data_IF_011497571940
#
_entry.id   IF_011497571940
#
_cell.length_a   1.000
_cell.length_b   1.000
_cell.length_c   1.000
_cell.angle_alpha   90.00
_cell.angle_beta   90.00
_cell.angle_gamma   90.00
#
_symmetry.space_group_name_H-M   'P 1'
#
loop_
_entity.id
_entity.type
_entity.pdbx_description
1 polymer ?
#
# COMPACT_ATOMS: atom_id res chain seq x y z
N UNK A 1 -1.28 -7.77 11.60
CA UNK A 1 0.07 -7.81 10.29
C UNK A 1 0.09 -6.56 9.70
N UNK A 2 -0.46 -7.04 8.51
CA UNK A 2 -0.06 -5.66 7.72
C UNK A 2 -0.58 -4.35 7.97
N UNK A 3 -2.00 -4.34 8.71
CA UNK A 3 -2.28 -2.91 9.16
C UNK A 3 -1.13 -2.09 9.96
N UNK A 4 -0.94 -2.52 11.04
CA UNK A 4 0.23 -2.16 11.95
C UNK A 4 1.56 -1.65 11.09
N UNK A 5 2.23 -2.57 10.14
CA UNK A 5 3.26 -2.36 9.62
C UNK A 5 2.79 -1.11 8.18
N UNK A 6 1.65 -0.85 8.18
CA UNK A 6 1.41 0.19 7.09
C UNK A 6 0.30 1.89 7.75
N UNK A 7 0.34 1.53 8.63
CA UNK A 7 -0.43 2.91 9.28
C UNK A 7 0.88 3.22 10.29
N UNK A 8 1.39 2.83 11.28
CA UNK A 8 2.12 3.14 12.29
C UNK A 8 3.35 3.08 12.38
N UNK A 9 3.70 2.55 11.26
CA UNK A 9 5.30 2.36 11.10
C UNK A 9 5.96 3.64 11.07
N UNK A 10 6.52 4.22 11.43
CA UNK A 10 7.32 5.82 11.44
C UNK A 10 8.98 5.79 11.54
N UNK A 11 9.81 4.72 11.77
CA UNK A 11 11.08 4.47 11.27
C UNK A 11 11.15 3.15 11.40
N UNK A 12 12.77 2.81 10.89
CA UNK A 12 13.36 1.49 10.56
C UNK A 12 13.58 0.98 11.80
N UNK A 13 13.71 1.19 12.92
CA UNK A 13 13.91 0.41 14.42
C UNK A 13 12.30 -0.12 14.77
N UNK A 14 11.43 0.73 14.59
CA UNK A 14 10.24 0.45 14.79
C UNK A 14 9.47 -0.62 14.44
N UNK A 15 10.06 -0.54 12.64
CA UNK A 15 9.21 -1.85 12.04
C UNK A 15 10.03 -2.60 12.91
N UNK A 16 11.73 -2.86 12.89
CA UNK A 16 12.34 -4.09 12.97
C UNK A 16 11.67 -4.94 14.68
N UNK A 17 11.64 -4.10 15.51
CA UNK A 17 10.83 -4.36 16.75
C UNK A 17 9.34 -4.74 16.56
N UNK A 18 8.73 -4.43 15.79
CA UNK A 18 7.36 -5.06 15.34
C UNK A 18 7.46 -6.57 14.42
N UNK A 19 8.23 -6.36 13.67
CA UNK A 19 8.42 -7.82 12.79
C UNK A 19 9.47 -9.02 13.74
N UNK A 20 9.94 -8.56 14.75
CA UNK A 20 10.15 -9.58 15.67
C UNK A 20 8.79 -9.79 16.51
N UNK A 21 8.37 -9.50 16.74
CA UNK A 21 6.86 -9.55 17.87
C UNK A 21 5.68 -10.38 17.16
N UNK A 22 6.25 -10.29 15.90
CA UNK A 22 5.23 -10.71 14.67
C UNK A 22 5.39 -12.40 14.40
N UNK A 23 6.36 -13.01 14.79
CA UNK A 23 6.81 -14.34 14.33
C UNK A 23 6.62 -14.63 13.05
N UNK A 24 7.05 -13.83 11.76
CA UNK A 24 6.86 -14.00 10.33
C UNK A 24 8.27 -14.89 9.77
N UNK A 25 7.36 -16.00 9.32
CA UNK A 25 8.48 -16.91 8.59
C UNK A 25 8.65 -16.74 7.06
N UNK A 26 9.14 -16.08 6.59
CA UNK A 26 9.31 -15.77 4.72
C UNK A 26 9.44 -16.85 4.07
N UNK A 27 9.87 -18.19 4.66
CA UNK A 27 10.38 -19.18 3.59
C UNK A 27 9.07 -20.06 3.33
N UNK A 28 8.34 -19.96 4.53
CA UNK A 28 6.88 -21.18 4.65
C UNK A 28 5.97 -20.59 4.85
N UNK A 29 4.96 -20.93 3.96
CA UNK A 29 3.87 -20.32 4.44
C UNK A 29 3.20 -21.51 5.52
N UNK A 30 2.27 -21.46 6.43
CA UNK A 30 1.97 -22.02 7.38
C UNK A 30 0.70 -22.31 7.11
N UNK A 31 -0.32 -22.10 6.10
CA UNK A 31 -1.82 -21.72 5.89
C UNK A 31 -2.11 -23.15 5.22
N UNK A 32 -3.27 -23.38 5.64
CA UNK A 32 -3.51 -24.46 5.20
C UNK A 32 -4.60 -24.16 4.05
N UNK A 33 -4.33 -23.86 2.70
CA UNK A 33 -5.12 -23.40 1.97
C UNK A 33 -6.23 -23.93 1.80
N UNK A 34 -5.85 -25.24 1.40
CA UNK A 34 -7.03 -26.17 1.11
C UNK A 34 -8.59 -26.71 1.99
N UNK A 35 -8.11 -26.09 2.98
CA UNK A 35 -9.06 -26.41 4.38
C UNK A 35 -9.52 -25.54 4.47
N UNK A 36 -9.82 -23.91 3.69
CA UNK A 36 -9.92 -22.71 4.47
C UNK A 36 -11.42 -22.71 3.76
N UNK A 37 -12.31 -22.59 4.68
CA UNK A 37 -13.76 -22.26 4.68
C UNK A 37 -14.13 -21.60 4.49
N UNK A 38 -15.33 -20.61 3.89
CA UNK A 38 -15.90 -19.69 4.06
C UNK A 38 -17.02 -20.05 4.92
N UNK A 39 -17.22 -19.81 5.95
CA UNK A 39 -18.25 -19.80 6.89
C UNK A 39 -19.08 -18.48 6.85
N UNK A 40 -18.99 -17.60 6.31
CA UNK A 40 -19.96 -16.23 5.97
C UNK A 40 -21.18 -16.56 5.92
N UNK A 41 -22.27 -15.74 6.74
CA UNK A 41 -23.95 -15.82 6.73
C UNK A 41 -23.82 -15.25 5.44
N UNK A 42 -24.27 -15.53 4.44
CA UNK A 42 -24.38 -14.88 3.06
C UNK A 42 -25.70 -14.18 2.48
N UNK A 43 -26.66 -14.80 3.24
CA UNK A 43 -27.88 -15.04 3.55
C UNK A 43 -28.79 -14.64 4.65
N UNK A 44 -28.15 -13.89 5.72
CA UNK A 44 -28.37 -12.70 6.74
C UNK A 44 -29.29 -12.12 6.12
N UNK A 45 -29.27 -11.18 5.53
CA UNK A 45 -30.19 -10.05 4.46
C UNK A 45 -31.53 -11.09 4.05
N UNK A 46 -32.70 -10.73 4.32
CA UNK A 46 -33.70 -10.62 3.68
C UNK A 46 -33.95 -10.26 2.30
N UNK A 47 -34.20 -11.15 1.19
CA UNK A 47 -34.42 -10.84 -0.03
C UNK A 47 -35.93 -10.95 -0.64
N UNK A 48 -36.50 -10.10 -1.24
CA UNK A 48 -37.68 -10.51 -1.62
C UNK A 48 -37.52 -9.84 -3.46
N UNK A 49 -35.98 -9.92 -3.87
CA UNK A 49 -35.60 -10.17 -5.22
C UNK A 49 -36.01 -11.28 -5.98
N UNK A 50 -36.37 -11.29 -7.29
CA UNK A 50 -36.96 -12.41 -8.03
C UNK A 50 -35.55 -13.29 -7.97
N UNK A 51 -36.19 -14.60 -7.60
CA UNK A 51 -34.61 -15.83 -7.78
C UNK A 51 -34.01 -15.42 -8.45
N UNK A 52 -34.07 -15.18 -9.93
CA UNK A 52 -32.86 -14.79 -11.04
C UNK A 52 -31.95 -13.79 -10.55
N UNK A 53 -32.07 -12.88 -9.56
CA UNK A 53 -31.41 -11.57 -9.03
C UNK A 53 -31.07 -11.66 -7.88
N UNK A 54 -31.32 -13.03 -7.16
CA UNK A 54 -30.50 -12.92 -6.01
C UNK A 54 -29.49 -13.46 -6.27
N UNK A 55 -28.51 -14.11 -4.79
CA UNK A 55 -27.55 -14.16 -4.68
C UNK A 55 -27.00 -15.84 -5.03
N UNK A 56 -26.61 -16.18 -6.33
CA UNK A 56 -26.37 -17.29 -6.68
C UNK A 56 -25.22 -18.01 -5.87
N UNK A 57 -25.05 -19.43 -5.71
CA UNK A 57 -23.87 -20.33 -5.39
C UNK A 57 -22.91 -19.97 -6.21
N UNK A 58 -22.90 -19.88 -7.72
CA UNK A 58 -21.70 -19.78 -8.79
C UNK A 58 -20.88 -18.15 -7.90
N UNK A 59 -22.25 -17.02 -7.93
CA UNK A 59 -21.54 -16.00 -7.20
C UNK A 59 -20.74 -15.89 -5.57
N UNK A 60 -21.54 -16.97 -4.85
CA UNK A 60 -20.23 -17.03 -3.47
C UNK A 60 -19.33 -17.74 -3.85
N UNK A 61 -18.72 -18.68 -4.81
CA UNK A 61 -17.78 -18.99 -5.15
C UNK A 61 -16.77 -18.40 -5.75
N UNK A 62 -17.40 -17.17 -6.52
CA UNK A 62 -16.26 -16.70 -7.19
C UNK A 62 -16.09 -15.65 -6.86
N UNK A 63 -16.86 -15.28 -5.80
CA UNK A 63 -16.44 -14.33 -4.43
C UNK A 63 -15.32 -15.01 -3.41
N UNK A 64 -15.71 -16.22 -3.21
CA UNK A 64 -14.97 -16.91 -2.24
C UNK A 64 -13.30 -17.14 -2.72
N UNK A 65 -13.06 -17.33 -4.27
CA UNK A 65 -11.90 -17.59 -4.58
C UNK A 65 -11.35 -16.49 -4.93
N UNK A 66 -11.93 -15.30 -5.18
CA UNK A 66 -11.27 -13.93 -5.09
C UNK A 66 -10.66 -13.29 -3.66
N UNK A 67 -11.90 -13.59 -2.52
CA UNK A 67 -10.79 -13.61 -1.54
C UNK A 67 -9.82 -14.61 -0.64
N UNK A 68 -10.24 -15.43 -0.81
CA UNK A 68 -8.30 -16.19 -0.94
C UNK A 68 -7.73 -15.59 -1.51
N UNK A 69 -7.60 -15.41 -2.84
CA UNK A 69 -6.68 -14.86 -4.02
C UNK A 69 -6.37 -13.42 -2.60
N UNK A 70 -7.13 -12.58 -2.59
CA UNK A 70 -6.89 -11.81 -1.34
C UNK A 70 -6.16 -11.75 -0.37
N UNK A 71 -6.31 -12.81 -0.02
CA UNK A 71 -5.69 -13.35 1.46
C UNK A 71 -4.37 -14.22 1.30
N UNK A 72 -3.89 -14.75 0.09
CA UNK A 72 -2.85 -15.41 -0.10
C UNK A 72 -1.63 -14.11 -0.50
N UNK A 73 -2.28 -13.23 -1.60
CA UNK A 73 -1.56 -11.59 -1.50
C UNK A 73 -1.52 -11.04 -0.55
N UNK A 74 -1.90 -11.10 -0.01
CA UNK A 74 -1.92 -10.60 1.48
C UNK A 74 -0.72 -11.19 1.97
N UNK A 75 -0.65 -12.46 2.60
CA UNK A 75 0.53 -14.00 3.04
C UNK A 75 1.62 -13.40 2.73
N UNK A 76 1.53 -13.51 0.81
CA UNK A 76 2.93 -13.24 0.64
C UNK A 76 3.66 -11.93 0.57
N UNK A 77 2.74 -10.72 0.58
CA UNK A 77 3.36 -9.47 1.04
C UNK A 77 4.18 -9.45 2.40
N UNK A 78 3.37 -10.11 3.11
CA UNK A 78 3.46 -10.50 4.50
C UNK A 78 5.10 -11.40 4.96
N UNK A 79 5.44 -12.07 4.40
CA UNK A 79 5.98 -13.23 4.14
C UNK A 79 7.50 -11.98 3.09
N UNK A 80 7.10 -11.38 2.24
CA UNK A 80 7.95 -10.62 1.82
C UNK A 80 8.56 -9.41 2.69
N UNK A 81 7.62 -8.69 3.34
CA UNK A 81 8.26 -7.54 4.82
C UNK A 81 9.02 -8.91 5.35
N UNK A 82 9.27 -9.58 5.66
CA UNK A 82 9.95 -10.39 6.71
C UNK A 82 11.22 -10.73 6.04
N UNK A 83 11.36 -11.35 4.72
CA UNK A 83 12.45 -11.70 3.77
C UNK A 83 13.22 -10.19 4.01
N UNK A 84 12.75 -9.04 3.63
CA UNK A 84 13.58 -7.93 3.15
C UNK A 84 13.89 -7.49 4.69
N UNK A 85 13.65 -7.31 5.95
CA UNK A 85 13.75 -7.38 7.03
C UNK A 85 15.07 -8.13 7.55
N UNK A 86 15.04 -9.25 7.44
CA UNK A 86 16.19 -10.54 7.25
C UNK A 86 17.18 -10.09 6.36
N UNK A 87 17.22 -9.79 5.46
CA UNK A 87 18.41 -9.25 4.00
C UNK A 87 18.65 -7.71 4.27
N UNK A 88 18.28 -6.51 5.38
CA UNK A 88 18.66 -5.72 5.52
C UNK A 88 19.70 -5.63 6.63
N UNK A 89 19.37 -6.87 7.29
CA UNK A 89 20.19 -7.27 8.62
C UNK A 89 21.09 -8.38 8.68
N UNK A 90 21.24 -8.99 7.54
CA UNK A 90 22.15 -10.15 7.01
C UNK A 90 23.46 -9.74 7.63
N UNK A 91 24.20 -10.10 8.22
CA UNK A 91 25.66 -10.19 8.69
C UNK A 91 26.80 -10.90 7.65
N UNK A 92 27.01 -10.43 6.55
CA UNK A 92 28.24 -11.50 5.69
C UNK A 92 28.39 -13.05 5.80
N UNK A 93 27.56 -13.39 6.07
CA UNK A 93 27.24 -15.35 6.47
C UNK A 93 26.69 -16.24 4.75
N UNK A 94 27.11 -17.06 5.07
CA UNK A 94 27.29 -17.93 3.81
C UNK A 94 26.03 -18.89 2.95
N UNK A 95 24.81 -18.01 3.10
CA UNK A 95 23.39 -18.19 3.22
C UNK A 95 23.30 -18.22 1.52
N UNK A 96 23.95 -19.39 0.64
CA UNK A 96 23.15 -19.56 -0.88
C UNK A 96 21.96 -20.11 -0.87
N UNK A 97 21.31 -20.42 0.78
CA UNK A 97 20.10 -20.74 0.53
C UNK A 97 19.19 -19.77 0.49
N UNK A 98 19.64 -18.51 1.13
CA UNK A 98 18.84 -17.12 0.41
C UNK A 98 18.23 -17.15 -0.49
N UNK A 99 19.01 -17.07 -1.53
CA UNK A 99 18.53 -16.85 -3.03
C UNK A 99 17.65 -17.71 -4.15
N UNK A 100 17.57 -19.01 -3.22
CA UNK A 100 16.24 -19.88 -4.04
C UNK A 100 15.06 -20.03 -3.05
N UNK A 101 15.28 -19.21 -2.03
CA UNK A 101 13.86 -18.51 -1.00
C UNK A 101 13.39 -17.48 -1.58
N UNK A 102 13.88 -16.38 -2.51
CA UNK A 102 13.51 -15.21 -2.87
C UNK A 102 12.78 -15.66 -4.29
N UNK A 103 14.00 -16.40 -5.03
CA UNK A 103 12.87 -16.47 -6.14
C UNK A 103 11.43 -17.13 -6.41
N UNK A 104 11.18 -18.12 -5.47
CA UNK A 104 10.09 -18.60 -5.38
C UNK A 104 8.44 -17.92 -4.41
N UNK A 105 9.43 -16.29 -3.69
CA UNK A 105 7.81 -15.57 -3.33
C UNK A 105 7.57 -14.56 -4.91
N UNK A 106 8.52 -14.50 -5.65
CA UNK A 106 8.20 -13.94 -6.71
C UNK A 106 7.28 -14.64 -7.81
N UNK A 107 7.42 -16.10 -7.66
CA UNK A 107 6.53 -16.99 -8.24
C UNK A 107 5.22 -16.95 -7.72
N UNK A 108 5.19 -16.62 -5.92
CA UNK A 108 4.02 -16.54 -5.61
C UNK A 108 3.14 -15.38 -5.59
N UNK A 109 3.61 -14.04 -5.90
CA UNK A 109 3.01 -12.69 -6.38
C UNK A 109 2.48 -13.18 -7.40
N UNK A 110 3.33 -13.52 -8.54
CA UNK A 110 2.80 -13.76 -10.01
C UNK A 110 1.81 -14.92 -9.99
N UNK A 111 1.75 -16.39 -9.28
CA UNK A 111 0.44 -16.84 -8.90
C UNK A 111 -0.83 -16.23 -8.98
N UNK A 112 -0.59 -15.07 -7.61
CA UNK A 112 -1.34 -14.19 -6.86
C UNK A 112 -1.89 -13.06 -7.97
N UNK A 113 -1.13 -12.65 -9.35
CA UNK A 113 -1.42 -11.84 -10.26
C UNK A 113 -2.07 -12.63 -11.49
N UNK A 114 -2.63 -13.99 -11.40
CA UNK A 114 -3.10 -14.81 -12.38
C UNK A 114 -4.69 -14.08 -12.80
N UNK A 115 -4.52 -13.52 -11.81
CA UNK A 115 -6.57 -12.84 -11.77
C UNK A 115 -6.44 -11.73 -12.80
N UNK A 116 -5.37 -11.25 -13.13
CA UNK A 116 -4.68 -10.05 -13.69
C UNK A 116 -6.47 -9.84 -14.97
N UNK A 117 -7.07 -9.05 -15.19
CA UNK A 117 -8.09 -8.51 -15.86
C UNK A 117 -9.03 -9.37 -15.45
N UNK A 118 -9.47 -9.53 -14.55
CA UNK A 118 -10.81 -10.18 -14.20
C UNK A 118 -11.55 -8.90 -13.52
N UNK A 119 -12.55 -8.34 -14.51
CA UNK A 119 -13.72 -7.51 -14.07
C UNK A 119 -14.60 -8.08 -13.18
N UNK A 120 -14.19 -6.52 -11.46
CA UNK A 120 -15.22 -7.18 -10.04
C UNK A 120 -16.62 -8.28 -11.01
N UNK A 121 -17.17 -9.34 -10.23
CA UNK A 121 -18.28 -9.89 -10.69
C UNK A 121 -19.50 -8.12 -10.23
N UNK A 122 -20.37 -8.12 -10.86
CA UNK A 122 -21.65 -7.40 -10.57
C UNK A 122 -22.67 -8.59 -9.71
N UNK A 123 -22.43 -8.10 -8.10
CA UNK A 123 -22.53 -8.88 -7.04
C UNK A 123 -24.57 -8.08 -6.82
N UNK A 124 -25.21 -9.42 -6.78
CA UNK A 124 -26.47 -8.45 -5.97
C UNK A 124 -26.69 -7.36 -4.60
N UNK A 125 -27.34 -6.62 -4.44
CA UNK A 125 -27.47 -5.60 -3.50
C UNK A 125 -26.70 -6.83 -1.86
N UNK A 126 -27.56 -7.34 -1.67
CA UNK A 126 -27.73 -8.58 -0.88
C UNK A 126 -26.19 -9.33 -0.34
N UNK A 127 -25.53 -9.55 -1.64
CA UNK A 127 -24.60 -9.84 -1.90
C UNK A 127 -23.29 -9.76 -1.00
N UNK A 128 -21.82 -10.53 -0.80
CA UNK A 128 -20.85 -9.98 -0.32
C UNK A 128 -20.73 -8.55 -1.32
N UNK A 129 -19.43 -7.79 -0.46
CA UNK A 129 -18.75 -6.64 -1.47
C UNK A 129 -17.61 -7.50 -2.48
N UNK A 130 -17.79 -6.80 -3.32
CA UNK A 130 -16.57 -7.05 -4.07
C UNK A 130 -14.97 -7.25 -3.42
N UNK A 131 -14.45 -8.53 -3.29
CA UNK A 131 -12.96 -8.48 -3.18
C UNK A 131 -12.15 -7.41 -3.83
N UNK A 132 -11.53 -7.18 -2.78
CA UNK A 132 -9.76 -5.93 -2.77
C UNK A 132 -9.25 -6.51 -3.88
N UNK A 133 -9.26 -7.54 -4.14
CA UNK A 133 -7.86 -8.33 -5.19
C UNK A 133 -8.27 -7.44 -6.98
N UNK A 134 -9.01 -7.32 -7.03
CA UNK A 134 -9.28 -6.61 -8.47
C UNK A 134 -8.64 -5.39 -8.28
N UNK A 135 -9.01 -4.79 -7.30
CA UNK A 135 -8.22 -3.38 -7.36
C UNK A 135 -6.45 -3.45 -7.14
N UNK A 136 -5.91 -4.36 -6.34
CA UNK A 136 -4.33 -4.89 -6.71
C UNK A 136 -4.23 -5.13 -8.24
N UNK A 137 -5.14 -6.01 -8.90
CA UNK A 137 -5.11 -6.16 -10.05
C UNK A 137 -5.03 -5.54 -11.09
N UNK A 138 -5.80 -4.90 -10.76
CA UNK A 138 -6.58 -3.47 -11.95
C UNK A 138 -5.27 -2.47 -11.64
N UNK A 139 -4.44 -2.19 -11.02
CA UNK A 139 -3.42 -0.96 -10.54
C UNK A 139 -2.35 -2.02 -10.90
N UNK A 140 -1.13 -1.11 -10.69
CA UNK A 140 0.37 -1.13 -11.16
C UNK A 140 0.79 -1.77 -9.42
N UNK A 141 -0.29 -2.22 -8.30
CA UNK A 141 0.63 -1.77 -7.37
C UNK A 141 1.32 -3.33 -7.19
N UNK A 142 1.08 -4.15 -7.49
CA UNK A 142 1.51 -5.74 -6.75
C UNK A 142 3.12 -5.73 -8.14
N UNK A 143 2.67 -5.37 -9.08
CA UNK A 143 4.19 -5.17 -10.12
C UNK A 143 4.86 -4.38 -9.42
N UNK A 144 5.11 -2.92 -9.13
CA UNK A 144 5.17 -2.21 -7.98
C UNK A 144 5.99 -2.63 -7.06
N UNK A 145 5.98 -3.39 -6.22
CA UNK A 145 6.21 -3.97 -4.94
C UNK A 145 7.24 -5.18 -5.41
N UNK A 146 6.68 -5.97 -6.04
CA UNK A 146 7.77 -6.98 -6.76
C UNK A 146 9.07 -6.14 -7.16
N UNK A 147 9.32 -4.71 -8.01
CA UNK A 147 10.48 -4.75 -8.57
C UNK A 147 11.11 -3.69 -7.42
N UNK A 148 10.66 -3.03 -6.14
CA UNK A 148 11.14 -2.84 -5.26
C UNK A 148 11.85 -3.98 -4.57
N UNK A 149 11.04 -4.84 -4.23
CA UNK A 149 11.87 -6.44 -4.22
C UNK A 149 13.36 -6.64 -4.41
N UNK A 150 13.11 -6.40 -6.16
CA UNK A 150 14.12 -6.63 -6.87
C UNK A 150 15.45 -6.06 -6.91
N UNK A 151 15.20 -4.53 -6.44
CA UNK A 151 15.97 -3.61 -5.95
C UNK A 151 16.94 -3.99 -4.81
N UNK A 152 16.18 -4.29 -3.91
CA UNK A 152 16.62 -4.69 -2.91
C UNK A 152 17.59 -5.94 -2.68
N UNK A 153 16.94 -6.98 -3.17
CA UNK A 153 17.71 -7.90 -3.72
C UNK A 153 18.87 -7.71 -4.58
N UNK A 154 19.19 -7.22 -5.22
CA UNK A 154 20.20 -6.37 -6.05
C UNK A 154 21.37 -6.21 -5.33
N UNK A 155 20.32 -4.77 -4.36
CA UNK A 155 21.35 -4.37 -3.66
C UNK A 155 22.31 -4.84 -2.53
N UNK A 156 21.71 -6.11 -1.78
CA UNK A 156 22.19 -7.11 -1.15
C UNK A 156 22.93 -8.26 -1.89
N UNK A 157 22.69 -8.63 -3.32
CA UNK A 157 24.09 -9.23 -3.88
C UNK A 157 24.97 -8.54 -4.30
N UNK A 158 25.08 -7.37 -4.76
CA UNK A 158 26.03 -6.43 -5.36
C UNK A 158 26.90 -6.16 -4.07
N UNK A 159 26.57 -6.16 -3.01
CA UNK A 159 27.50 -6.11 -1.14
C UNK A 159 27.87 -6.75 -1.21
N UNK A 160 27.31 -8.22 -1.39
CA UNK A 160 28.51 -9.45 -0.92
C UNK A 160 29.38 -10.09 -1.97
N UNK A 161 29.28 -9.48 -3.22
CA UNK A 161 30.18 -9.75 -4.47
C UNK A 161 31.39 -9.16 -4.42
N UNK A 162 32.74 -9.69 -4.72
CA UNK A 162 34.20 -9.13 -4.66
C UNK A 162 33.78 -8.27 -5.27
N UNK A 163 33.57 -8.56 -7.04
CA UNK A 163 33.47 -7.79 -8.21
C UNK A 163 32.34 -6.56 -7.97
N UNK A 164 31.73 -6.84 -6.92
CA UNK A 164 30.26 -6.05 -6.84
C UNK A 164 30.46 -4.44 -7.06
N UNK A 165 31.44 -3.64 -7.53
CA UNK A 165 31.05 -2.31 -7.60
C UNK A 165 30.67 -1.90 -9.27
N UNK A 166 31.47 -3.17 -9.96
CA UNK A 166 31.50 -2.62 -11.55
C UNK A 166 30.16 -3.20 -11.97
N UNK A 167 29.59 -4.49 -11.49
CA UNK A 167 28.00 -4.93 -11.62
C UNK A 167 26.78 -4.31 -11.37
N UNK A 168 26.94 -2.94 -10.96
CA UNK A 168 25.75 -2.10 -10.36
C UNK A 168 24.99 -1.45 -11.89
N UNK A 169 23.78 -2.41 -12.33
CA UNK A 169 22.98 -1.42 -13.50
C UNK A 169 22.35 -0.55 -12.33
N UNK A 170 22.18 0.62 -12.42
CA UNK A 170 20.93 1.76 -11.83
C UNK A 170 20.40 1.96 -12.77
N UNK A 171 19.69 1.24 -13.77
CA UNK A 171 18.78 1.45 -14.94
C UNK A 171 17.45 0.57 -13.91
N UNK A 172 17.69 -0.17 -13.14
CA UNK A 172 16.51 -0.96 -12.34
C UNK A 172 15.89 0.29 -11.27
N UNK A 173 16.78 0.81 -10.79
CA UNK A 173 16.62 1.71 -9.25
C UNK A 173 15.88 3.18 -10.09
N UNK A 174 16.25 3.74 -11.13
CA UNK A 174 15.90 4.96 -11.99
C UNK A 174 14.43 4.60 -12.62
N UNK A 175 14.24 3.35 -13.10
CA UNK A 175 13.00 2.62 -13.65
C UNK A 175 11.46 2.35 -12.51
N UNK A 176 11.91 1.97 -11.34
CA UNK A 176 11.21 1.86 -10.65
C UNK A 176 10.71 3.56 -9.34
N UNK A 177 12.04 4.11 -9.23
CA UNK A 177 11.35 5.64 -9.08
C UNK A 177 10.65 6.59 -9.75
N UNK A 178 10.54 6.11 -11.65
CA UNK A 178 9.47 6.90 -12.24
C UNK A 178 8.16 6.19 -12.17
N UNK A 179 7.98 4.72 -11.97
CA UNK A 179 6.92 3.99 -11.99
C UNK A 179 5.88 4.39 -10.65
N UNK A 180 6.83 4.57 -8.87
CA UNK A 180 6.25 4.98 -8.07
C UNK A 180 5.94 6.90 -8.44
N UNK A 181 6.48 7.48 -8.69
CA UNK A 181 6.03 8.69 -9.02
C UNK A 181 5.34 8.97 -10.35
N UNK A 182 4.77 8.16 -11.00
CA UNK A 182 3.61 8.30 -11.64
C UNK A 182 2.73 7.94 -11.32
N UNK A 183 2.66 6.73 -10.28
CA UNK A 183 1.84 6.08 -9.40
C UNK A 183 1.19 7.08 -8.20
N UNK A 184 2.26 7.78 -7.79
CA UNK A 184 1.53 9.24 -6.66
C UNK A 184 1.09 10.19 -7.89
N UNK A 185 1.47 10.69 -8.60
CA UNK A 185 1.32 11.73 -9.32
C UNK A 185 -0.71 11.05 -9.83
N UNK A 186 -0.83 9.93 -10.83
CA UNK A 186 -2.08 9.83 -11.23
C UNK A 186 -3.03 9.80 -9.81
N UNK A 187 -2.66 9.21 -8.58
CA UNK A 187 -3.41 9.13 -7.38
C UNK A 187 -3.65 10.87 -7.01
N UNK A 188 -2.90 11.70 -7.16
CA UNK A 188 -3.57 12.81 -6.80
C UNK A 188 -4.75 13.69 -7.12
N UNK A 189 -5.05 13.11 -8.56
CA UNK A 189 -6.36 13.49 -9.03
C UNK A 189 -7.74 13.19 -8.62
N UNK A 190 -7.50 11.99 -8.10
CA UNK A 190 -8.46 11.33 -6.76
C UNK A 190 -8.46 12.60 -5.62
N UNK A 191 -7.78 13.22 -4.88
CA UNK A 191 -7.99 14.52 -4.06
C UNK A 191 -9.20 15.27 -4.87
N UNK A 192 -9.17 15.88 -5.54
CA UNK A 192 -10.08 16.33 -6.56
C UNK A 192 -11.32 15.83 -6.57
N UNK A 193 -11.51 14.77 -6.44
CA UNK A 193 -12.62 13.98 -6.83
C UNK A 193 -13.40 13.36 -5.22
N UNK A 194 -12.75 13.67 -4.45
CA UNK A 194 -13.16 13.30 -3.12
C UNK A 194 -14.55 14.36 -2.33
N UNK A 195 -15.26 14.88 -2.92
CA UNK A 195 -16.27 15.55 -2.86
C UNK A 195 -17.05 16.60 -4.25
N UNK A 196 -18.16 16.01 -4.48
CA UNK A 196 -18.89 16.26 -5.64
C UNK A 196 -19.85 17.51 -5.30
N UNK A 197 -20.11 18.19 -6.18
CA UNK A 197 -20.03 19.64 -6.62
C UNK A 197 -21.71 19.92 -5.91
N UNK A 198 -22.04 18.69 -6.21
CA UNK A 198 -24.26 18.91 -6.43
C UNK A 198 -24.69 18.03 -5.81
N UNK A 199 -24.58 17.31 -4.37
CA UNK A 199 -25.80 16.15 -3.98
C UNK A 199 -27.01 16.63 -4.14
N UNK A 200 -27.45 15.68 -4.99
CA UNK A 200 -29.35 15.70 -4.78
C UNK A 200 -29.98 14.90 -3.77
N UNK A 201 -29.01 13.53 -2.94
CA UNK A 201 -29.79 12.78 -1.94
C UNK A 201 -29.20 12.73 -0.90
N UNK A 202 -27.48 12.40 -1.15
CA UNK A 202 -26.82 12.20 -0.24
C UNK A 202 -25.31 13.25 -0.34
N UNK A 203 -25.04 13.36 0.98
CA UNK A 203 -23.99 14.26 0.94
C UNK A 203 -22.88 14.12 -0.58
N UNK A 204 -21.80 15.13 -0.49
CA UNK A 204 -21.39 14.63 -1.80
C UNK A 204 -20.08 14.07 -1.45
N UNK A 205 -19.93 13.57 -0.97
CA UNK A 205 -18.44 11.87 -0.75
C UNK A 205 -18.49 11.27 -1.72
N UNK A 206 -17.23 10.67 -2.08
CA UNK A 206 -16.54 9.98 -3.33
C UNK A 206 -15.65 8.61 -2.14
N UNK A 207 -16.19 7.60 -2.00
CA UNK A 207 -15.74 6.87 -1.22
C UNK A 207 -15.19 6.34 -2.07
N UNK A 208 -15.08 5.52 -3.27
CA UNK A 208 -13.88 5.01 -4.60
C UNK A 208 -12.98 5.63 -4.49
N UNK A 209 -12.81 7.22 -4.32
CA UNK A 209 -11.83 8.29 -4.27
C UNK A 209 -10.75 8.27 -3.27
N UNK A 210 -11.57 7.91 -1.85
CA UNK A 210 -11.05 7.52 -0.72
C UNK A 210 -10.30 6.03 -0.59
N UNK A 211 -10.67 5.33 -1.08
CA UNK A 211 -10.55 3.33 -1.21
C UNK A 211 -9.51 3.71 -2.19
N UNK A 212 -8.85 4.55 -3.65
CA UNK A 212 -7.95 4.39 -4.23
C UNK A 212 -6.18 5.33 -3.19
N UNK A 213 -6.85 6.23 -2.94
CA UNK A 213 -5.75 6.59 -2.14
C UNK A 213 -5.08 6.15 -0.80
N UNK A 214 -6.52 5.21 -0.34
CA UNK A 214 -6.15 4.46 0.89
C UNK A 214 -5.04 3.45 0.55
N UNK A 215 -5.43 2.63 -0.59
CA UNK A 215 -4.28 1.56 -0.89
C UNK A 215 -3.22 2.35 -1.48
N UNK A 216 -3.20 2.99 -1.89
CA UNK A 216 -1.97 4.07 -2.14
C UNK A 216 -1.06 4.28 -0.98
N UNK A 217 -1.72 4.58 0.29
CA UNK A 217 -1.03 5.20 1.15
C UNK A 217 -0.35 3.90 2.05
N UNK A 218 -0.98 2.70 1.71
CA UNK A 218 -0.60 1.20 2.14
C UNK A 218 0.94 0.84 1.48
N UNK A 219 0.87 0.86 0.04
CA UNK A 219 1.93 0.47 -0.78
C UNK A 219 3.13 1.41 -0.30
N UNK A 220 2.49 2.22 -0.63
CA UNK A 220 3.67 3.81 -0.18
C UNK A 220 4.57 2.91 1.40
N UNK A 221 3.83 2.62 2.17
CA UNK A 221 4.28 1.69 3.46
C UNK A 221 4.80 0.30 3.40
N UNK A 222 5.04 -0.36 2.42
CA UNK A 222 5.61 -1.36 1.96
C UNK A 222 6.73 -0.71 1.23
N UNK A 223 6.41 -0.26 0.74
CA UNK A 223 7.78 0.45 -0.18
C UNK A 223 8.69 0.89 0.81
N UNK A 224 8.16 1.69 1.76
CA UNK A 224 9.10 2.47 2.97
C UNK A 224 9.86 1.88 3.57
N UNK A 225 9.57 0.08 3.78
CA UNK A 225 10.03 -0.52 4.20
C UNK A 225 11.25 -1.40 3.53
N UNK A 226 10.70 -1.75 2.50
CA UNK A 226 12.02 -2.00 1.14
C UNK A 226 12.86 -1.20 1.25
N UNK A 227 13.17 0.18 1.16
CA UNK A 227 13.71 1.44 0.96
C UNK A 227 14.48 1.46 1.95
N UNK A 228 13.97 1.08 3.52
CA UNK A 228 14.68 0.96 4.88
C UNK A 228 15.70 -0.04 4.76
N UNK A 229 15.44 -1.17 4.50
CA UNK A 229 16.23 -2.31 4.22
C UNK A 229 17.13 -2.27 3.23
N UNK A 230 16.95 -1.06 2.21
CA UNK A 230 18.15 -0.76 1.38
C UNK A 230 18.83 0.08 1.79
N UNK A 231 18.27 1.13 2.64
CA UNK A 231 19.15 2.16 2.95
C UNK A 231 20.38 1.42 4.67
N UNK A 232 19.90 0.05 5.09
CA UNK A 232 21.11 -0.17 6.65
C UNK A 232 21.95 -0.88 5.37
N UNK A 233 21.50 -1.22 4.24
CA UNK A 233 23.01 -1.94 3.55
C UNK A 233 24.00 -1.18 3.01
N UNK A 234 23.06 -0.06 2.36
CA UNK A 234 24.07 0.99 2.09
C UNK A 234 24.87 2.00 2.70
N UNK A 235 23.99 2.20 3.94
CA UNK A 235 24.58 3.08 4.92
C UNK A 235 26.12 2.58 5.08
N UNK A 236 26.35 1.84 5.55
CA UNK A 236 28.20 0.84 6.21
C UNK A 236 28.73 1.22 4.78
N UNK A 237 28.19 0.73 3.49
CA UNK A 237 29.07 1.11 2.41
C UNK A 237 29.66 2.23 2.00
N UNK A 238 28.91 3.16 2.28
CA UNK A 238 28.87 4.28 1.54
C UNK A 238 30.26 4.98 2.79
N UNK A 239 29.93 4.92 4.48
CA UNK A 239 30.66 4.70 5.20
C UNK A 239 32.32 4.38 5.18
N UNK A 240 32.17 3.37 4.09
CA UNK A 240 33.85 2.74 4.12
C UNK A 240 34.30 3.15 3.00
N UNK A 241 33.88 3.59 1.75
CA UNK A 241 34.07 4.30 1.08
C UNK A 241 34.72 5.91 0.80
N UNK A 242 33.86 6.34 2.29
CA UNK A 242 34.06 8.01 2.18
C UNK A 242 35.52 7.67 3.29
N UNK A 243 35.60 6.59 4.53
CA UNK A 243 36.59 6.38 4.99
C UNK A 243 37.84 6.04 4.30
N UNK A 244 37.87 5.14 3.26
CA UNK A 244 38.79 4.45 2.06
C UNK A 244 39.22 6.34 1.28
N UNK A 245 38.77 6.96 1.10
CA UNK A 245 38.92 8.21 0.46
C UNK A 245 39.54 9.59 1.25
N UNK A 246 39.22 9.39 2.08
CA UNK A 246 40.27 10.00 2.97
C UNK A 246 41.52 9.43 3.55
N UNK A 247 41.94 8.37 2.92
CA UNK A 247 43.14 7.08 3.72
C UNK A 247 44.39 6.98 2.42
N UNK A 248 43.55 6.97 1.31
CA UNK A 248 44.30 6.99 0.34
C UNK A 248 44.80 8.41 -0.86
N UNK A 249 45.79 8.37 -1.47
CA UNK A 249 45.85 9.41 -1.85
C UNK A 249 45.29 9.82 -4.07
N UNK A 250 44.60 8.47 -4.23
CA UNK A 250 43.72 8.20 -4.98
C UNK A 250 42.07 8.02 -4.73
N UNK A 251 41.63 8.63 -5.22
CA UNK A 251 39.97 8.74 -5.52
C UNK A 251 38.99 7.58 -5.62
N UNK A 252 38.58 6.74 -4.69
CA UNK A 252 37.84 5.63 -4.78
C UNK A 252 36.24 5.92 -5.31
N UNK A 253 36.26 5.08 -6.42
CA UNK A 253 35.03 6.31 -7.09
C UNK A 253 33.82 5.38 -6.13
N UNK A 254 32.77 6.00 -5.90
CA UNK A 254 31.76 5.52 -5.72
C UNK A 254 30.62 4.72 -6.39
N UNK A 255 30.43 3.68 -5.66
CA UNK A 255 29.20 2.71 -6.36
C UNK A 255 28.38 3.89 -6.93
N UNK A 256 27.72 3.30 -7.78
CA UNK A 256 26.83 4.58 -9.03
C UNK A 256 25.34 3.92 -7.97
N UNK A 257 24.72 3.43 -7.30
CA UNK A 257 23.74 2.55 -6.31
C UNK A 257 24.08 3.74 -5.59
N UNK A 258 24.39 4.46 -5.24
CA UNK A 258 24.99 5.51 -3.79
C UNK A 258 24.42 6.91 -4.16
N UNK A 259 24.59 7.27 -5.16
CA UNK A 259 23.87 8.88 -5.80
C UNK A 259 22.37 8.05 -6.32
N UNK A 260 22.43 7.00 -7.40
CA UNK A 260 21.11 6.89 -7.60
C UNK A 260 20.27 6.41 -6.36
N UNK A 261 20.28 5.60 -5.70
CA UNK A 261 19.52 5.60 -4.09
C UNK A 261 18.88 7.13 -3.73
N UNK A 262 20.13 8.13 -3.53
CA UNK A 262 19.91 9.31 -2.71
C UNK A 262 19.25 10.04 -3.22
N UNK A 263 19.01 10.13 -4.97
CA UNK A 263 18.40 10.61 -6.06
C UNK A 263 16.92 10.36 -6.04
N UNK A 264 16.98 8.58 -5.52
CA UNK A 264 15.16 8.11 -5.72
C UNK A 264 14.85 8.45 -4.23
N UNK A 265 15.56 8.61 -3.45
CA UNK A 265 15.02 9.30 -1.64
C UNK A 265 14.87 10.99 -1.42
N UNK A 266 15.85 11.73 -2.40
CA UNK A 266 15.24 13.06 -2.91
C UNK A 266 13.89 13.23 -3.55
N UNK A 267 13.75 12.25 -4.74
CA UNK A 267 12.56 12.47 -5.43
C UNK A 267 11.35 12.35 -4.68
N UNK A 268 11.34 11.19 -4.50
CA UNK A 268 10.33 10.38 -3.52
C UNK A 268 9.75 11.44 -2.52
N UNK A 269 10.83 12.11 -1.85
CA UNK A 269 10.23 12.98 -0.42
C UNK A 269 9.63 13.99 -1.12
N UNK A 270 9.89 14.58 -2.77
CA UNK A 270 9.46 15.48 -2.79
C UNK A 270 8.21 15.46 -2.94
N UNK A 271 8.48 14.41 -3.94
CA UNK A 271 6.67 13.65 -4.08
C UNK A 271 5.22 13.79 -3.67
N UNK A 272 6.40 12.90 -2.12
CA UNK A 272 5.54 12.84 -1.23
C UNK A 272 5.12 14.19 -0.44
N UNK A 273 5.83 14.62 -0.18
CA UNK A 273 5.66 16.33 0.22
C UNK A 273 4.64 17.22 -0.25
N UNK A 274 4.18 16.78 -1.40
CA UNK A 274 3.07 17.40 -2.50
C UNK A 274 2.06 16.53 -2.13
N UNK A 275 1.96 15.41 -1.81
CA UNK A 275 0.82 14.20 -1.83
C UNK A 275 0.40 14.58 -0.11
N UNK A 276 1.39 15.08 0.79
CA UNK A 276 0.80 14.79 2.08
C UNK A 276 0.22 16.69 2.22
N UNK A 277 1.09 17.56 1.66
CA UNK A 277 0.20 19.17 1.40
C UNK A 277 -1.32 18.90 1.07
N UNK A 278 -1.44 18.10 -0.26
CA UNK A 278 -2.55 17.98 -0.56
C UNK A 278 -3.63 17.11 0.30
N UNK A 279 -3.40 16.36 1.09
CA UNK A 279 -4.10 15.85 1.21
C UNK A 279 -4.60 16.19 2.91
N UNK A 280 -3.40 17.06 3.39
CA UNK A 280 -4.32 18.18 4.33
C UNK A 280 -4.36 19.02 4.17
N UNK A 281 -4.61 19.28 3.42
CA UNK A 281 -5.32 20.86 2.76
C UNK A 281 -7.16 20.55 2.35
N UNK A 282 -7.00 19.02 1.57
CA UNK A 282 -8.19 19.00 1.05
C UNK A 282 -8.76 17.84 2.15
N UNK A 283 -8.09 17.70 3.25
CA UNK A 283 -8.68 17.34 4.71
C UNK A 283 -9.25 18.68 5.30
N UNK A 284 -8.96 19.70 5.42
CA UNK A 284 -9.18 20.91 5.97
C UNK A 284 -10.23 21.36 5.46
N UNK A 285 -10.45 21.63 3.59
CA UNK A 285 -11.57 21.91 3.40
C UNK A 285 -12.84 21.50 3.33
N UNK A 286 -12.90 19.60 3.13
CA UNK A 286 -13.56 18.65 3.37
C UNK A 286 -14.54 18.84 4.95
N UNK A 287 -13.59 19.21 6.01
CA UNK A 287 -14.06 19.20 7.10
C UNK A 287 -14.71 20.26 7.42
N UNK A 288 -14.37 21.64 7.13
CA UNK A 288 -14.84 22.92 6.88
C UNK A 288 -16.42 22.49 6.51
N UNK A 289 -16.28 22.53 5.13
CA UNK A 289 -18.25 22.22 4.12
C UNK A 289 -18.38 20.95 5.28
N UNK A 290 -18.23 19.87 5.52
CA UNK A 290 -19.05 19.38 6.77
C UNK A 290 -19.51 19.91 7.95
N UNK A 291 -18.78 20.78 8.59
CA UNK A 291 -19.21 21.47 9.91
C UNK A 291 -20.18 22.62 9.65
N UNK A 292 -20.15 23.49 8.26
CA UNK A 292 -20.94 23.93 7.93
C UNK A 292 -22.36 23.43 7.24
N UNK A 293 -22.23 22.29 6.85
CA UNK A 293 -23.82 21.48 6.30
C UNK A 293 -24.31 21.12 8.08
N UNK A 294 -23.53 20.67 8.79
CA UNK A 294 -24.39 20.13 10.31
C UNK A 294 -24.47 21.47 10.85
N UNK A 295 -24.06 22.69 10.20
CA UNK A 295 -24.60 23.68 10.93
C UNK A 295 -25.82 23.98 10.07
N UNK A 296 -25.94 24.12 8.99
CA UNK A 296 -27.50 24.21 8.25
C UNK A 296 -27.94 23.45 8.16
N UNK A 297 -28.18 22.31 8.85
CA UNK A 297 -28.64 21.27 9.31
C UNK A 297 -29.32 20.63 7.77
N UNK A 298 -27.99 20.58 7.38
CA UNK A 298 -28.12 19.72 5.48
C UNK A 298 -29.70 20.01 4.62
N UNK A 299 -30.12 21.86 4.86
CA UNK A 299 -30.79 22.57 4.15
C UNK A 299 -30.46 22.33 2.34
N UNK A 300 -29.33 21.86 1.80
CA UNK A 300 -29.28 21.67 0.46
C UNK A 300 -29.14 20.45 0.18
N UNK A 301 -29.57 19.41 1.03
CA UNK A 301 -29.57 18.09 0.65
C UNK A 301 -31.20 18.04 0.42
N UNK A 302 -31.93 17.41 -0.65
CA UNK A 302 -33.21 16.86 -0.58
C UNK A 302 -33.59 15.67 0.31
N UNK A 303 -33.78 15.88 1.38
CA UNK A 303 -33.46 14.65 2.10
C UNK A 303 -35.17 14.13 2.51
N UNK A 304 -36.04 15.56 1.90
CA UNK A 304 -38.21 15.07 1.73
C UNK A 304 -37.92 13.84 0.98
N UNK A 305 -37.12 13.98 -0.42
CA UNK A 305 -37.42 13.10 -1.60
C UNK A 305 -37.61 11.84 -0.82
N UNK A 306 -36.89 11.33 -0.12
CA UNK A 306 -36.45 9.96 0.06
C UNK A 306 -36.10 9.14 1.39
N UNK A 307 -36.51 9.90 2.42
CA UNK A 307 -36.83 9.19 3.77
C UNK A 307 -38.11 9.81 4.53
N UNK A 308 -38.48 8.67 5.03
CA UNK A 308 -39.83 8.60 6.13
C UNK A 308 -39.62 9.94 6.94
N UNK A 309 -38.46 10.46 7.33
CA UNK A 309 -38.28 11.61 8.35
C UNK A 309 -37.36 12.38 8.27
N UNK A 310 -37.37 13.91 7.90
CA UNK A 310 -35.99 14.83 7.79
C UNK A 310 -34.98 14.62 8.36
N UNK A 311 -35.76 14.49 9.80
CA UNK A 311 -34.58 14.11 11.52
C UNK A 311 -33.71 13.35 11.42
N UNK A 312 -34.04 11.58 10.54
CA UNK A 312 -33.46 11.03 10.43
C UNK A 312 -32.32 10.98 9.23
N UNK A 313 -32.93 11.47 7.96
CA UNK A 313 -31.96 11.98 7.08
C UNK A 313 -30.47 12.52 6.71
N UNK A 314 -30.98 14.21 8.36
CA UNK A 314 -29.73 14.46 8.82
C UNK A 314 -28.84 14.01 9.52
N UNK A 315 -29.24 12.88 10.40
CA UNK A 315 -28.49 12.15 11.20
C UNK A 315 -27.57 11.00 9.99
N UNK A 316 -28.33 10.63 9.16
CA UNK A 316 -27.68 9.64 8.08
C UNK A 316 -26.25 10.38 7.49
N UNK A 317 -26.91 12.01 7.45
CA UNK A 317 -26.00 12.31 6.35
C UNK A 317 -24.67 13.23 7.29
N UNK A 318 -25.26 13.41 8.62
CA UNK A 318 -24.14 13.26 9.83
C UNK A 318 -23.41 12.26 9.87
N UNK A 319 -23.54 10.98 9.85
CA UNK A 319 -22.51 10.37 9.59
C UNK A 319 -21.92 9.64 8.97
N UNK A 320 -22.43 9.65 7.61
CA UNK A 320 -21.67 9.65 6.49
C UNK A 320 -20.11 10.34 6.67
N UNK A 321 -20.58 11.99 6.51
CA UNK A 321 -19.79 12.75 6.40
C UNK A 321 -18.60 12.84 7.98
N UNK A 322 -18.82 13.07 8.61
CA UNK A 322 -18.25 12.75 9.70
C UNK A 322 -16.96 11.57 10.10
N UNK A 323 -17.97 10.07 9.00
CA UNK A 323 -17.26 8.97 8.68
C UNK A 323 -16.11 9.49 8.29
N UNK A 324 -16.54 9.85 6.90
CA UNK A 324 -15.89 10.16 5.82
C UNK A 324 -14.26 11.21 6.22
N UNK A 325 -14.32 12.13 7.03
CA UNK A 325 -13.48 13.35 7.38
C UNK A 325 -12.45 12.56 8.47
N UNK A 326 -13.10 11.55 9.31
CA UNK A 326 -12.38 10.41 10.25
C UNK A 326 -11.52 9.76 9.40
N UNK A 327 -11.97 9.42 8.37
CA UNK A 327 -11.19 8.57 7.59
C UNK A 327 -10.25 8.98 6.76
N UNK A 328 -10.58 10.38 6.21
CA UNK A 328 -9.21 11.27 6.08
C UNK A 328 -7.95 11.95 6.82
N UNK A 329 -8.75 12.27 8.14
CA UNK A 329 -7.52 12.06 8.70
C UNK A 329 -6.50 11.45 9.43
N UNK A 330 -7.18 9.70 9.36
CA UNK A 330 -6.25 9.23 9.39
C UNK A 330 -5.64 8.97 8.06
N UNK A 331 -5.91 8.85 6.82
CA UNK A 331 -5.15 9.06 5.51
C UNK A 331 -4.03 9.79 5.40
N UNK A 332 -4.39 11.01 6.27
CA UNK A 332 -3.51 12.42 6.17
C UNK A 332 -2.44 12.12 6.73
N UNK A 333 -2.67 11.52 8.33
CA UNK A 333 -1.45 11.28 9.39
C UNK A 333 -0.85 9.39 8.87
N UNK A 334 -1.10 9.04 7.93
CA UNK A 334 -0.72 7.82 7.46
C UNK A 334 0.32 8.23 6.73
N UNK A 335 -0.24 9.25 5.49
CA UNK A 335 0.75 9.47 4.45
C UNK A 335 2.18 10.63 5.15
N UNK A 336 1.74 11.52 6.03
CA UNK A 336 2.68 12.26 6.77
C UNK A 336 3.65 11.24 7.86
N UNK A 337 3.04 10.51 8.12
CA UNK A 337 4.01 9.53 9.00
C UNK A 337 5.28 8.46 7.94
N UNK A 338 4.70 8.11 6.61
CA UNK A 338 5.42 7.45 5.60
C UNK A 338 6.63 8.80 5.26
N UNK A 339 6.04 10.24 4.77
CA UNK A 339 6.74 10.84 4.78
C UNK A 339 8.42 11.51 5.36
N UNK A 340 7.83 11.02 6.88
CA UNK A 340 8.56 10.90 7.83
C UNK A 340 9.64 10.04 7.88
N UNK A 341 9.35 8.68 7.38
CA UNK A 341 9.84 7.49 7.88
C UNK A 341 11.21 7.71 6.16
N UNK A 342 10.82 7.54 4.99
CA UNK A 342 11.26 7.86 4.10
C UNK A 342 12.58 9.29 3.90
N UNK A 343 12.25 10.04 4.62
CA UNK A 343 12.75 11.67 4.59
C UNK A 343 13.88 11.28 5.80
N UNK A 344 14.37 10.03 5.81
CA UNK A 344 15.33 10.02 7.07
C UNK A 344 15.99 8.12 6.94
N UNK A 345 15.92 8.25 5.42
CA UNK A 345 16.85 7.41 4.86
C UNK A 345 17.48 8.18 4.01
N UNK A 346 18.25 9.06 3.83
CA UNK A 346 18.89 9.86 3.05
C UNK A 346 20.37 9.65 3.70
N UNK A 347 21.36 9.34 2.86
CA UNK A 347 22.07 7.95 2.82
C UNK A 347 23.66 9.37 3.43
#
# INVERSE_FOLDING_TARGET
MLMELTSDISSHSHMVETLQQMDIDPATDKTNWEELRNNWDLRVMNTWEPLSRCLQESDIKASTVADISMLKLRNVTLRLVGAASRLGHSKVSNDQASANKENRLEEEFEDCTRHRNCKSPQLPLQGPDPSRIYLYTSGSYIPLLVRHARVLQRIHKCSHEPAGVESWSSEIIKETREEIEEMIRSHMQHLDTLQTITPKIMPGVNPPALTQLHHLAQTLGIIAILLGCCFTILKPIKASVSKRNKKRKEPVIMPEVIPQFSSYITSLTAHLQKLDKATSDKYKSIKSTTEENIQKGYSSVDISSTLTSHIEGKAVCEKVEQSFVKSLDRLSYSIGSKLKYISSLKL
#
